data_IF_128184390692
#
_entry.id   IF_128184390692
#
_cell.length_a   1.000
_cell.length_b   1.000
_cell.length_c   1.000
_cell.angle_alpha   90.00
_cell.angle_beta   90.00
_cell.angle_gamma   90.00
#
_symmetry.space_group_name_H-M   'P 1'
#
loop_
_entity.id
_entity.type
_entity.pdbx_description
1 polymer ?
#
# COMPACT_ATOMS: atom_id res chain seq x y z
N UNK A 1 20.77 1.20 16.67
CA UNK A 1 19.80 1.42 15.07
C UNK A 1 18.67 0.92 15.07
N UNK A 2 17.94 1.65 14.63
CA UNK A 2 16.25 1.42 14.80
C UNK A 2 16.52 0.78 12.82
N UNK A 3 16.00 -0.22 12.70
CA UNK A 3 16.05 -1.01 11.22
C UNK A 3 15.08 -0.01 10.12
N UNK A 4 15.71 0.36 8.70
CA UNK A 4 14.70 1.79 8.41
C UNK A 4 13.85 0.99 7.68
N UNK A 5 13.76 -0.69 7.42
CA UNK A 5 12.60 -1.42 7.29
C UNK A 5 11.67 -1.85 8.20
N UNK A 6 11.60 -1.76 9.63
CA UNK A 6 10.86 -1.81 10.35
C UNK A 6 9.24 -1.40 10.15
N UNK A 7 8.47 -2.36 10.79
CA UNK A 7 6.82 -2.25 10.46
C UNK A 7 7.02 -1.01 11.02
N UNK A 8 6.67 -0.19 12.51
CA UNK A 8 6.59 0.62 12.93
C UNK A 8 6.94 1.89 11.68
N UNK A 9 8.44 2.00 11.20
CA UNK A 9 8.33 2.89 10.17
C UNK A 9 7.30 3.02 9.52
N UNK A 10 6.60 2.04 8.62
CA UNK A 10 5.96 2.33 8.04
C UNK A 10 4.53 2.87 8.49
N UNK A 11 4.26 2.50 9.53
CA UNK A 11 3.30 2.98 10.40
C UNK A 11 3.62 4.46 10.67
N UNK A 12 4.60 4.80 11.17
CA UNK A 12 4.75 6.39 11.20
C UNK A 12 4.41 7.32 10.05
N UNK A 13 5.77 6.31 8.75
CA UNK A 13 5.28 7.29 7.51
C UNK A 13 3.91 6.87 6.98
N UNK A 14 2.59 6.40 6.75
CA UNK A 14 1.62 6.68 6.80
C UNK A 14 1.23 7.80 7.45
N UNK A 15 0.79 7.20 8.81
CA UNK A 15 0.71 8.29 9.76
C UNK A 15 0.86 9.62 9.26
N UNK A 16 2.13 9.83 9.49
CA UNK A 16 2.94 11.25 8.86
C UNK A 16 2.50 11.48 7.52
N UNK A 17 2.20 11.31 6.21
CA UNK A 17 1.52 11.29 5.02
C UNK A 17 -0.12 11.71 4.98
N UNK A 18 -0.50 11.51 5.94
CA UNK A 18 -1.70 11.44 5.77
C UNK A 18 -2.50 12.26 6.74
N UNK A 19 -1.40 13.05 7.56
CA UNK A 19 -1.72 13.67 8.44
C UNK A 19 -1.61 15.43 8.61
N UNK A 20 -0.91 15.46 7.04
CA UNK A 20 -0.79 16.89 6.69
C UNK A 20 -2.02 17.80 6.00
N UNK A 21 -2.06 19.14 6.28
CA UNK A 21 -3.33 20.18 5.98
C UNK A 21 -4.06 19.56 4.69
N UNK A 22 -4.84 19.26 4.44
CA UNK A 22 -5.59 19.19 2.96
C UNK A 22 -5.34 17.50 2.52
N UNK A 23 -4.62 16.48 3.44
CA UNK A 23 -4.37 15.25 3.00
C UNK A 23 -5.82 14.62 3.34
N UNK A 24 -6.14 13.93 2.79
CA UNK A 24 -7.63 12.75 2.85
C UNK A 24 -6.75 11.04 3.32
N UNK A 25 -6.91 11.14 5.13
CA UNK A 25 -6.86 9.59 5.33
C UNK A 25 -7.32 8.19 4.82
N UNK A 26 -6.42 7.43 4.03
CA UNK A 26 -6.82 6.10 3.34
C UNK A 26 -8.11 5.44 4.12
N UNK A 27 -8.46 5.17 3.46
CA UNK A 27 -9.69 4.31 4.11
C UNK A 27 -8.92 2.33 4.13
N UNK A 28 -7.82 1.98 3.12
CA UNK A 28 -7.18 0.88 3.38
C UNK A 28 -5.67 1.54 3.13
N UNK A 29 -4.94 0.43 3.91
CA UNK A 29 -3.73 0.67 3.41
C UNK A 29 -3.17 -0.98 3.81
N UNK A 30 -2.58 -1.51 2.74
CA UNK A 30 -2.51 -2.51 1.96
C UNK A 30 -0.76 -2.57 1.43
N UNK A 31 0.44 -3.80 2.13
CA UNK A 31 1.54 -3.77 1.69
C UNK A 31 2.20 -4.88 2.33
N UNK A 32 3.29 -5.48 1.39
CA UNK A 32 3.93 -6.84 1.91
C UNK A 32 3.50 -7.19 3.05
N UNK A 33 4.13 -6.64 4.63
CA UNK A 33 4.16 -7.17 5.81
C UNK A 33 3.22 -6.31 6.58
N UNK A 34 1.71 -6.03 5.96
CA UNK A 34 0.96 -5.29 6.73
C UNK A 34 -0.27 -6.20 7.87
N UNK A 35 0.49 -7.85 7.68
CA UNK A 35 0.06 -8.41 8.91
C UNK A 35 0.47 -8.42 9.85
N UNK A 36 2.01 -7.75 10.07
CA UNK A 36 2.99 -7.71 11.15
C UNK A 36 2.39 -5.83 11.60
N UNK A 37 2.24 -5.15 10.70
CA UNK A 37 1.75 -3.61 10.92
C UNK A 37 -0.17 -3.92 11.75
N UNK A 38 -0.90 -4.48 11.40
CA UNK A 38 -1.84 -4.91 11.94
C UNK A 38 -1.81 -5.41 13.58
N UNK A 39 -1.00 -6.13 13.64
CA UNK A 39 -0.64 -6.93 15.24
C UNK A 39 -0.22 -5.65 15.58
N UNK A 40 1.05 -4.92 15.45
CA UNK A 40 1.42 -4.24 16.11
C UNK A 40 0.16 -2.72 16.38
N UNK A 41 -0.25 -2.45 15.53
CA UNK A 41 -1.44 -1.71 15.73
C UNK A 41 -2.65 -2.01 17.17
N UNK A 42 -3.21 -3.29 16.89
CA UNK A 42 -4.05 -3.92 17.90
C UNK A 42 -3.19 -4.18 19.67
N UNK A 43 -1.83 -4.09 19.38
CA UNK A 43 -0.85 -4.24 20.37
C UNK A 43 -0.43 -2.75 21.04
N UNK A 44 -0.75 -1.75 20.56
CA UNK A 44 -0.57 -0.86 20.77
C UNK A 44 -1.56 0.58 20.60
N UNK A 45 -2.39 0.84 21.99
CA UNK A 45 -3.61 1.91 22.00
C UNK A 45 -3.15 3.25 21.20
N UNK A 46 -2.10 3.73 20.99
CA UNK A 46 -1.88 4.71 20.37
C UNK A 46 -1.97 4.91 18.86
N UNK A 47 -1.22 3.44 18.57
CA UNK A 47 -1.55 3.33 17.04
C UNK A 47 -2.88 3.38 16.86
N UNK A 48 -3.44 2.17 17.35
CA UNK A 48 -5.12 1.58 17.41
C UNK A 48 -5.77 3.24 16.91
N UNK A 49 -5.40 3.93 18.24
CA UNK A 49 -6.60 5.26 17.41
C UNK A 49 -6.97 5.83 16.45
N UNK A 50 -5.54 6.12 16.12
CA UNK A 50 -5.03 6.52 14.24
C UNK A 50 -5.70 5.55 13.68
N UNK A 51 -5.61 3.82 13.27
CA UNK A 51 -5.71 2.75 12.41
C UNK A 51 -6.78 2.27 12.77
N UNK A 52 -8.14 2.16 13.69
CA UNK A 52 -9.17 1.64 13.69
C UNK A 52 -10.17 1.73 12.77
N UNK A 53 -9.92 2.48 12.03
CA UNK A 53 -10.57 2.75 10.62
C UNK A 53 -10.22 2.51 9.30
N UNK A 54 -9.19 2.17 9.68
CA UNK A 54 -8.14 2.02 8.38
C UNK A 54 -8.33 0.04 8.01
N UNK A 55 -8.57 -0.47 6.83
CA UNK A 55 -8.70 -1.52 6.82
C UNK A 55 -7.46 -1.82 6.03
N UNK A 56 -6.96 -2.94 7.08
CA UNK A 56 -5.05 -3.62 6.97
C UNK A 56 -4.84 -4.67 6.39
N UNK A 57 -6.16 -5.26 5.13
CA UNK A 57 -5.78 -6.44 4.45
C UNK A 57 -4.08 -6.78 3.84
N UNK A 58 -3.50 -7.89 3.63
CA UNK A 58 -2.85 -7.91 2.74
C UNK A 58 -3.17 -8.49 1.38
N UNK A 59 -2.30 -8.52 0.35
CA UNK A 59 -2.77 -8.52 -1.24
C UNK A 59 -3.46 -10.34 -1.02
N UNK A 60 -3.84 -10.82 -2.07
CA UNK A 60 -4.51 -12.24 -1.91
C UNK A 60 -3.45 -13.22 -2.29
N UNK A 61 -2.34 -13.01 -2.77
CA UNK A 61 -1.11 -13.74 -2.94
C UNK A 61 -0.69 -13.76 -1.90
N UNK A 62 -0.01 -13.01 -1.34
CA UNK A 62 0.61 -12.80 0.33
C UNK A 62 -0.41 -14.12 1.30
N UNK A 63 -1.15 -13.82 1.35
CA UNK A 63 -2.64 -14.28 2.27
C UNK A 63 -2.75 -15.96 1.91
N UNK A 64 -2.31 -16.13 0.65
CA UNK A 64 -2.87 -17.35 0.32
C UNK A 64 -1.44 -18.23 0.41
N UNK A 65 -0.40 -17.82 -0.15
CA UNK A 65 0.76 -18.02 -0.09
C UNK A 65 2.04 -18.15 0.97
N UNK A 66 1.99 -17.11 2.16
CA UNK A 66 2.93 -16.95 3.33
C UNK A 66 1.58 -17.12 4.64
N UNK A 67 0.43 -17.15 4.90
CA UNK A 67 -0.50 -17.44 6.06
C UNK A 67 -1.13 -18.79 5.96
N UNK A 68 -0.71 -19.52 7.09
CA UNK A 68 -1.23 -20.71 7.15
C UNK A 68 -2.97 -20.20 7.66
N UNK A 69 -4.21 -21.28 7.97
CA UNK A 69 -5.22 -21.43 8.39
C UNK A 69 -4.98 -20.77 9.86
N UNK A 70 -4.09 -21.53 10.57
CA UNK A 70 -3.97 -21.56 11.96
C UNK A 70 -3.15 -20.02 12.39
N UNK A 71 -2.70 -19.02 11.15
CA UNK A 71 -2.79 -17.74 11.93
C UNK A 71 -3.50 -17.13 12.08
N UNK A 72 -4.42 -16.85 12.82
CA UNK A 72 -5.88 -16.67 14.00
C UNK A 72 -6.08 -15.12 13.25
N UNK A 73 -4.73 -14.13 13.82
CA UNK A 73 -4.97 -12.39 13.30
C UNK A 73 -4.99 -12.36 11.68
N UNK A 74 -3.80 -13.03 10.93
CA UNK A 74 -4.32 -12.41 9.94
C UNK A 74 -5.60 -12.61 9.52
N UNK A 75 -6.06 -14.43 9.73
CA UNK A 75 -7.37 -14.81 8.76
C UNK A 75 -8.31 -13.55 9.32
N UNK A 76 -8.36 -13.03 10.33
CA UNK A 76 -9.35 -12.12 10.94
C UNK A 76 -9.30 -11.02 10.47
N UNK A 77 -7.81 -10.41 10.62
CA UNK A 77 -7.76 -8.52 10.14
C UNK A 77 -6.95 -8.31 8.85
N UNK A 78 -6.55 -9.42 8.62
CA UNK A 78 -5.79 -9.23 7.00
C UNK A 78 -5.90 -10.13 5.97
N UNK A 79 -7.22 -10.80 6.11
CA UNK A 79 -8.04 -11.33 4.91
C UNK A 79 -8.53 -10.39 3.78
N UNK A 80 -8.14 -10.70 2.60
CA UNK A 80 -8.94 -9.00 1.65
C UNK A 80 -10.42 -9.28 1.40
N UNK A 81 -10.88 -10.33 1.41
CA UNK A 81 -11.88 -11.11 1.06
C UNK A 81 -13.24 -10.80 2.73
N UNK A 82 -12.75 -10.39 3.64
CA UNK A 82 -13.21 -9.62 4.78
C UNK A 82 -13.45 -8.50 4.44
N UNK A 83 -12.98 -7.47 3.39
CA UNK A 83 -13.38 -6.51 2.84
C UNK A 83 -14.43 -6.03 2.09
N UNK A 84 -15.90 -5.81 2.13
CA UNK A 84 -16.47 -6.08 1.09
C UNK A 84 -16.39 -5.01 0.17
N UNK A 85 -15.90 -4.22 0.76
CA UNK A 85 -15.71 -2.71 -0.39
C UNK A 85 -14.23 -3.06 -1.54
N UNK A 86 -13.87 -3.84 -0.86
CA UNK A 86 -12.92 -4.41 -1.85
C UNK A 86 -13.18 -5.46 -3.48
N UNK A 87 -14.36 -5.89 -2.84
CA UNK A 87 -15.56 -6.95 -3.82
C UNK A 87 -16.70 -6.17 -4.50
N UNK A 88 -16.36 -6.27 -5.48
CA UNK A 88 -18.21 -6.10 -6.53
C UNK A 88 -19.27 -7.07 -5.91
N UNK A 89 -20.51 -6.58 -6.08
CA UNK A 89 -21.59 -7.92 -5.52
C UNK A 89 -21.84 -9.22 -6.12
N UNK A 90 -21.28 -9.20 -7.43
CA UNK A 90 -20.86 -11.08 -7.70
C UNK A 90 -19.63 -11.63 -6.57
N UNK A 91 -18.81 -10.58 -6.03
CA UNK A 91 -17.81 -11.84 -5.26
C UNK A 91 -16.73 -10.93 -6.05
N UNK A 92 -16.74 -10.71 -7.32
CA UNK A 92 -15.42 -10.66 -8.22
C UNK A 92 -14.83 -9.29 -7.32
N UNK A 93 -13.46 -9.59 -7.67
CA UNK A 93 -12.33 -7.90 -7.14
C UNK A 93 -12.91 -6.79 -7.82
N UNK A 94 -13.35 -5.65 -6.90
CA UNK A 94 -13.55 -4.65 -7.30
C UNK A 94 -11.94 -3.59 -7.20
N UNK A 95 -11.31 -3.85 -6.23
CA UNK A 95 -10.20 -3.72 -6.29
C UNK A 95 -8.74 -4.94 -6.15
N UNK A 96 -8.52 -4.72 -7.45
CA UNK A 96 -7.21 -5.71 -7.08
C UNK A 96 -5.82 -5.69 -6.74
N UNK A 97 -5.62 -6.22 -5.36
CA UNK A 97 -3.91 -5.51 -4.72
C UNK A 97 -2.96 -5.96 -6.08
N UNK A 98 -3.00 -7.43 -6.33
CA UNK A 98 -1.71 -7.67 -6.47
C UNK A 98 -1.37 -6.97 -8.55
N UNK A 99 -2.61 -6.74 -8.97
CA UNK A 99 -2.59 -5.89 -9.67
C UNK A 99 -1.95 -4.57 -9.40
N UNK A 100 -2.41 -4.06 -8.52
CA UNK A 100 -1.80 -2.36 -7.41
C UNK A 100 -0.03 -2.48 -7.63
N UNK A 101 0.15 -3.86 -6.96
CA UNK A 101 1.39 -4.00 -6.84
C UNK A 101 2.83 -4.17 -8.08
N UNK A 102 1.61 -5.05 -8.99
CA UNK A 102 2.77 -4.91 -10.30
C UNK A 102 2.62 -3.56 -11.08
N UNK A 103 1.62 -2.67 -10.84
CA UNK A 103 1.40 -1.48 -11.05
C UNK A 103 2.89 -0.77 -10.78
N UNK A 104 2.81 -0.65 -9.60
CA UNK A 104 3.77 -0.03 -8.28
C UNK A 104 5.53 -0.89 -9.05
N UNK A 105 5.76 -1.98 -9.61
CA UNK A 105 7.06 -2.55 -9.59
C UNK A 105 7.97 -1.61 -10.48
N UNK A 106 7.35 -1.15 -10.78
CA UNK A 106 8.48 0.07 -12.01
C UNK A 106 9.65 0.92 -10.50
N UNK A 107 9.16 1.17 -9.14
CA UNK A 107 10.10 1.40 -8.64
C UNK A 107 11.23 0.77 -8.08
N UNK A 108 11.29 -0.31 -8.46
CA UNK A 108 11.85 -1.58 -7.69
C UNK A 108 13.68 -1.63 -9.28
N UNK A 109 12.90 -1.07 -10.14
CA UNK A 109 14.45 -0.56 -10.71
C UNK A 109 15.39 0.77 -10.30
N UNK A 110 15.32 1.25 -9.20
CA UNK A 110 16.04 2.33 -8.74
C UNK A 110 16.66 1.41 -7.19
N UNK A 111 16.24 -0.20 -7.18
CA UNK A 111 16.20 -0.03 -5.64
C UNK A 111 18.12 -0.03 -5.21
N UNK A 112 18.72 0.16 -6.63
CA UNK A 112 20.14 0.20 -6.10
C UNK A 112 21.13 1.32 -5.93
N UNK A 113 20.26 2.65 -6.13
CA UNK A 113 20.24 3.63 -5.62
C UNK A 113 19.79 4.43 -4.63
N UNK A 114 18.74 3.62 -3.76
CA UNK A 114 17.76 4.09 -3.02
C UNK A 114 18.30 3.67 -1.87
N UNK A 115 18.78 2.48 -1.62
CA UNK A 115 19.55 1.36 -0.54
C UNK A 115 20.43 2.11 -0.16
N UNK A 116 21.33 3.04 -0.65
CA UNK A 116 21.97 4.07 -0.43
C UNK A 116 21.60 5.66 -0.05
N UNK A 117 20.66 6.19 0.30
CA UNK A 117 20.02 7.21 0.31
C UNK A 117 19.73 7.49 1.98
N UNK A 118 19.56 8.57 2.60
CA UNK A 118 19.53 8.91 3.73
C UNK A 118 17.70 8.61 3.80
N UNK A 119 17.06 8.40 4.84
CA UNK A 119 15.44 8.62 4.91
C UNK A 119 15.33 9.76 4.13
N UNK A 120 15.65 11.23 4.46
CA UNK A 120 15.42 12.58 3.85
C UNK A 120 15.46 12.73 2.14
N UNK A 121 16.81 12.19 1.84
CA UNK A 121 17.43 11.75 0.35
C UNK A 121 16.01 10.87 -0.28
N UNK A 122 15.32 9.99 0.14
CA UNK A 122 14.60 8.77 -0.03
C UNK A 122 13.28 9.34 -0.11
N UNK A 123 12.91 10.41 0.87
CA UNK A 123 11.49 10.97 0.94
C UNK A 123 11.22 11.83 -0.19
N UNK A 124 12.26 12.18 -0.70
CA UNK A 124 12.71 13.22 -1.33
C UNK A 124 12.31 12.82 -2.43
N UNK A 125 13.07 11.68 -2.74
CA UNK A 125 13.25 11.08 -4.24
C UNK A 125 11.69 10.01 -4.43
N UNK A 126 11.48 9.65 -3.66
CA UNK A 126 9.68 9.05 -3.81
C UNK A 126 8.86 9.71 -4.15
N UNK A 127 8.95 10.51 -3.96
CA UNK A 127 7.92 11.46 -3.64
C UNK A 127 7.84 12.38 -5.29
N UNK A 128 9.03 12.74 -5.52
CA UNK A 128 9.42 13.23 -6.86
C UNK A 128 9.39 12.44 -8.19
N UNK A 129 9.74 10.69 -7.75
CA UNK A 129 9.48 9.57 -8.64
C UNK A 129 7.78 9.38 -8.79
N UNK A 130 7.26 9.46 -7.72
CA UNK A 130 6.01 8.78 -8.03
C UNK A 130 5.30 10.07 -8.91
N UNK A 131 5.66 11.34 -8.59
CA UNK A 131 5.22 12.83 -9.42
C UNK A 131 5.31 12.45 -11.06
N UNK A 132 6.45 12.04 -11.32
CA UNK A 132 7.00 12.46 -12.66
C UNK A 132 6.47 10.88 -13.54
N UNK A 133 6.31 9.68 -12.78
CA UNK A 133 5.53 8.69 -12.78
C UNK A 133 4.10 8.58 -13.59
N UNK A 134 3.85 9.17 -12.47
CA UNK A 134 1.94 9.78 -12.79
C UNK A 134 1.70 10.64 -13.82
N UNK A 135 2.64 11.84 -13.99
CA UNK A 135 2.70 12.63 -14.88
C UNK A 135 3.11 11.50 -16.64
N UNK A 136 3.83 10.72 -16.68
CA UNK A 136 4.18 10.07 -17.90
C UNK A 136 2.92 9.23 -18.00
N UNK A 137 2.25 8.33 -17.18
CA UNK A 137 1.31 7.59 -17.20
C UNK A 137 0.01 8.12 -17.45
N UNK A 138 -0.03 9.60 -16.79
CA UNK A 138 -1.23 10.39 -17.51
C UNK A 138 -0.98 10.70 -19.09
N UNK A 139 0.09 11.08 -19.52
CA UNK A 139 0.32 11.21 -21.14
C UNK A 139 0.24 10.19 -21.58
N UNK A 140 0.89 8.97 -21.59
CA UNK A 140 0.68 7.67 -22.45
C UNK A 140 -0.92 7.54 -22.22
N UNK A 141 -1.73 7.49 -21.08
CA UNK A 141 -3.07 7.33 -20.88
C UNK A 141 -3.91 7.95 -22.33
N UNK A 142 -3.69 9.83 -22.18
CA UNK A 142 -4.12 10.46 -22.77
C UNK A 142 -4.44 10.10 -24.33
N UNK A 143 -2.94 9.78 -24.94
CA UNK A 143 -2.06 9.52 -26.15
C UNK A 143 -3.34 8.36 -26.36
N UNK A 144 -3.42 7.25 -25.58
CA UNK A 144 -4.33 5.72 -25.95
C UNK A 144 -5.46 6.02 -25.91
N UNK A 145 -6.35 6.63 -25.08
CA UNK A 145 -7.65 7.09 -25.16
C UNK A 145 -7.59 7.73 -26.69
N UNK A 146 -7.07 8.81 -27.00
CA UNK A 146 -7.12 9.31 -27.93
C UNK A 146 -7.61 8.32 -29.32
N UNK A 147 -6.23 7.56 -29.21
CA UNK A 147 -6.66 6.40 -30.46
C UNK A 147 -7.51 5.81 -30.34
N UNK A 148 -7.97 5.18 -29.41
CA UNK A 148 -9.19 4.08 -29.32
C UNK A 148 -10.40 5.20 -29.58
N UNK A 149 -10.85 6.49 -29.86
CA UNK A 149 -11.69 7.12 -30.31
C UNK A 149 -11.85 7.70 -31.38
N UNK A 150 -10.59 7.20 -31.97
CA UNK A 150 -10.70 7.61 -33.55
C UNK A 150 -10.99 5.85 -34.65
N UNK A 151 -10.85 5.32 -34.01
CA UNK A 151 -11.49 3.69 -34.46
C UNK A 151 -13.01 3.35 -34.70
#
# INVERSE_FOLDING_TARGET
MLNAEAVSNALVMVQKAFSVPGAVKPEHFIYDSNCDASQQVHAHPEQWEWFQDIGMSVDVFHFLTKHAETHFHCQEFCNPKSFSELLKADGSWFFNSSVAEQNNSWLGGFQSVVRQMTAVKYDFFLNEMVRLHNEILLAELRVKANARFRM
#
